data_IF_362990936990
#
_entry.id   IF_362990936990
#
_cell.length_a   1.000
_cell.length_b   1.000
_cell.length_c   1.000
_cell.angle_alpha   90.00
_cell.angle_beta   90.00
_cell.angle_gamma   90.00
#
_symmetry.space_group_name_H-M   'P 1'
#
loop_
_entity.id
_entity.type
_entity.pdbx_description
1 polymer ?
#
# COMPACT_ATOMS: atom_id res chain seq x y z
N UNK A 1 11.67 -69.04 32.08
CA UNK A 1 11.11 -69.50 30.84
C UNK A 1 9.71 -69.05 31.06
N UNK A 2 8.62 -68.22 29.84
CA UNK A 2 7.59 -68.04 29.76
C UNK A 2 6.82 -66.99 31.12
N UNK A 3 6.33 -66.01 30.85
CA UNK A 3 4.87 -65.28 30.31
C UNK A 3 3.84 -64.69 31.14
N UNK A 4 3.68 -63.78 30.47
CA UNK A 4 2.11 -62.92 31.19
C UNK A 4 2.44 -61.69 31.72
N UNK A 5 1.95 -60.59 31.60
CA UNK A 5 1.13 -59.35 32.24
C UNK A 5 -0.26 -59.82 32.33
N UNK A 6 -0.76 -58.40 32.42
CA UNK A 6 -1.25 -57.69 33.42
C UNK A 6 -1.92 -57.80 34.83
N UNK A 7 -1.81 -56.94 35.61
CA UNK A 7 -3.07 -56.15 36.11
C UNK A 7 -2.96 -54.89 36.62
N UNK A 8 -3.81 -53.81 36.89
CA UNK A 8 -3.85 -52.36 36.91
C UNK A 8 -3.76 -52.36 38.38
N UNK A 9 -2.67 -50.60 37.94
CA UNK A 9 -3.07 -49.83 39.19
C UNK A 9 -3.26 -48.47 39.17
N UNK A 10 -4.63 -48.25 39.81
CA UNK A 10 -5.41 -46.93 39.57
C UNK A 10 -4.52 -45.74 40.87
N UNK A 11 -4.67 -44.87 41.10
CA UNK A 11 -4.09 -43.54 41.25
C UNK A 11 -2.92 -42.52 40.72
N UNK A 12 -3.00 -41.57 40.00
CA UNK A 12 -3.36 -40.16 40.25
C UNK A 12 -1.89 -39.82 41.18
N UNK A 13 -1.00 -39.34 40.32
CA UNK A 13 0.17 -38.22 41.13
C UNK A 13 -0.33 -37.15 39.53
N UNK A 14 -0.53 -36.07 39.64
CA UNK A 14 -0.33 -34.56 39.47
C UNK A 14 1.14 -34.53 39.17
N UNK A 15 1.88 -34.52 37.89
CA UNK A 15 2.78 -33.93 37.57
C UNK A 15 2.90 -32.64 36.91
N UNK A 16 3.17 -31.70 36.93
CA UNK A 16 3.13 -30.28 36.10
C UNK A 16 4.52 -30.35 35.41
N UNK A 17 4.58 -30.67 34.06
CA UNK A 17 5.23 -30.42 32.98
C UNK A 17 5.00 -28.96 32.12
N UNK A 18 5.89 -28.11 32.49
CA UNK A 18 5.97 -26.83 31.54
C UNK A 18 6.44 -27.28 30.40
N UNK A 19 5.39 -26.34 29.01
CA UNK A 19 5.99 -27.18 27.84
C UNK A 19 7.37 -26.68 27.77
N UNK A 20 8.24 -26.89 26.87
CA UNK A 20 9.54 -26.86 27.03
C UNK A 20 9.58 -25.93 25.15
N UNK A 21 10.12 -25.30 25.56
CA UNK A 21 10.30 -23.73 24.36
C UNK A 21 10.87 -24.27 22.90
N UNK A 22 10.42 -25.93 22.29
CA UNK A 22 11.30 -26.39 21.39
C UNK A 22 10.49 -26.07 20.15
N UNK A 23 8.83 -25.78 20.23
CA UNK A 23 8.35 -25.85 19.18
C UNK A 23 8.39 -24.64 18.09
N UNK A 24 9.17 -23.63 18.74
CA UNK A 24 8.75 -22.03 17.64
C UNK A 24 9.07 -22.67 16.20
N UNK A 25 8.71 -22.94 15.27
CA UNK A 25 8.82 -22.98 14.00
C UNK A 25 8.89 -21.27 13.98
N UNK A 26 9.56 -20.89 13.16
CA UNK A 26 9.97 -20.08 12.83
C UNK A 26 9.80 -19.88 11.07
N UNK A 27 8.29 -19.70 11.12
CA UNK A 27 8.21 -19.44 10.06
C UNK A 27 8.67 -18.43 9.11
N UNK A 28 10.05 -19.35 8.28
CA UNK A 28 10.72 -17.93 7.39
C UNK A 28 9.59 -18.37 6.58
N UNK A 29 8.76 -17.52 6.23
CA UNK A 29 7.75 -17.54 4.81
C UNK A 29 8.48 -17.73 3.68
N UNK A 30 8.33 -18.41 2.90
CA UNK A 30 9.25 -18.26 1.44
C UNK A 30 9.48 -16.61 1.37
N UNK A 31 10.86 -16.52 0.72
CA UNK A 31 10.66 -14.91 -0.13
C UNK A 31 9.68 -14.32 -1.24
N UNK A 32 9.16 -13.69 -0.32
CA UNK A 32 7.51 -12.95 -1.54
C UNK A 32 8.18 -12.23 -2.69
N UNK A 33 9.23 -13.18 -3.28
CA UNK A 33 9.61 -12.74 -4.88
C UNK A 33 8.72 -12.89 -6.18
N UNK A 34 7.60 -13.19 -5.86
CA UNK A 34 6.44 -13.59 -6.95
C UNK A 34 4.99 -13.04 -6.51
N UNK A 35 4.94 -12.24 -5.56
CA UNK A 35 3.59 -11.44 -5.51
C UNK A 35 3.43 -10.30 -6.07
N UNK A 36 2.97 -9.86 -6.96
CA UNK A 36 2.25 -8.51 -6.88
C UNK A 36 1.91 -7.54 -6.13
N UNK A 37 2.57 -6.77 -6.30
CA UNK A 37 2.07 -5.28 -5.28
C UNK A 37 2.44 -4.07 -5.71
N UNK A 38 1.86 -3.26 -5.23
CA UNK A 38 1.53 -1.40 -5.84
C UNK A 38 2.99 -0.43 -5.12
N UNK A 39 3.30 0.14 -5.70
CA UNK A 39 4.70 0.85 -5.17
C UNK A 39 3.81 2.41 -5.35
N UNK A 40 3.29 2.67 -3.72
CA UNK A 40 3.30 4.18 -3.41
C UNK A 40 4.32 5.22 -3.88
N UNK A 41 4.04 6.33 -4.20
CA UNK A 41 4.95 7.42 -3.98
C UNK A 41 4.54 8.54 -3.97
N UNK A 42 4.60 9.56 -3.20
CA UNK A 42 4.56 10.86 -2.73
C UNK A 42 5.73 11.69 -2.77
N UNK A 43 6.15 12.51 -3.64
CA UNK A 43 6.69 13.62 -3.88
C UNK A 43 6.35 14.54 -3.19
N UNK A 44 7.04 15.76 -2.68
CA UNK A 44 7.28 16.77 -2.18
C UNK A 44 7.97 17.71 -3.03
N UNK A 45 7.05 18.85 -3.76
CA UNK A 45 7.75 19.38 -4.82
C UNK A 45 7.89 20.74 -4.26
N UNK A 46 9.10 21.68 -4.96
CA UNK A 46 9.42 23.33 -4.24
C UNK A 46 8.18 24.12 -5.05
N UNK A 47 7.44 24.91 -3.75
CA UNK A 47 6.43 25.79 -4.43
C UNK A 47 6.57 26.17 -5.85
N UNK A 48 8.06 26.72 -6.21
CA UNK A 48 8.06 27.60 -7.00
C UNK A 48 8.05 26.42 -8.45
N UNK A 49 8.17 25.41 -8.32
CA UNK A 49 8.29 24.80 -9.44
C UNK A 49 7.32 23.49 -9.49
N UNK A 50 6.39 23.66 -9.04
CA UNK A 50 5.09 22.82 -9.05
C UNK A 50 4.45 23.20 -10.42
N UNK A 51 4.42 24.30 -11.22
CA UNK A 51 3.86 24.03 -12.61
C UNK A 51 4.73 23.30 -13.72
N UNK A 52 6.13 24.03 -13.36
CA UNK A 52 6.80 23.47 -14.50
C UNK A 52 7.21 21.43 -13.89
N UNK A 53 7.09 21.12 -13.02
CA UNK A 53 7.36 19.86 -12.47
C UNK A 53 6.06 19.58 -13.48
N UNK A 54 4.88 19.65 -13.14
CA UNK A 54 3.67 18.71 -13.77
C UNK A 54 3.88 18.52 -14.85
N UNK A 55 4.12 20.07 -15.32
CA UNK A 55 4.08 20.30 -17.40
C UNK A 55 5.08 19.06 -17.70
N UNK A 56 6.28 18.84 -17.58
CA UNK A 56 7.64 17.82 -17.59
C UNK A 56 7.07 16.95 -17.30
N UNK A 57 6.43 16.58 -16.33
CA UNK A 57 6.07 14.86 -16.35
C UNK A 57 4.59 14.51 -17.38
N UNK A 58 3.68 15.61 -17.66
CA UNK A 58 3.01 15.50 -18.42
C UNK A 58 3.18 14.98 -19.99
N UNK A 59 4.41 15.80 -20.29
CA UNK A 59 5.19 15.73 -21.09
C UNK A 59 5.97 14.39 -21.55
N UNK A 60 6.94 14.07 -20.21
CA UNK A 60 8.00 12.66 -20.28
C UNK A 60 7.36 11.42 -19.57
N UNK A 61 6.30 11.47 -19.33
CA UNK A 61 6.38 10.52 -18.27
C UNK A 61 6.28 9.02 -19.10
N UNK A 62 5.57 9.31 -20.78
CA UNK A 62 5.73 8.22 -20.99
C UNK A 62 7.27 7.33 -21.40
N UNK A 63 7.81 8.14 -21.00
CA UNK A 63 9.23 6.99 -20.87
C UNK A 63 9.28 6.14 -19.56
N UNK A 64 8.75 6.44 -18.51
CA UNK A 64 8.54 5.88 -17.42
C UNK A 64 7.34 4.75 -17.83
N UNK A 65 6.31 4.81 -18.05
CA UNK A 65 5.34 4.07 -18.97
C UNK A 65 5.38 3.01 -19.52
N UNK A 66 6.60 3.10 -20.53
CA UNK A 66 7.11 2.47 -20.92
C UNK A 66 8.11 0.77 -20.42
N UNK A 67 8.16 1.75 -19.35
CA UNK A 67 8.53 0.09 -18.46
C UNK A 67 7.72 -0.37 -17.58
N UNK A 68 6.93 0.36 -16.78
CA UNK A 68 6.29 0.47 -15.56
C UNK A 68 4.56 0.32 -16.22
N UNK A 69 3.86 -0.28 -15.03
CA UNK A 69 2.15 -0.20 -15.34
C UNK A 69 2.25 1.11 -14.11
N UNK A 70 1.63 2.11 -14.77
CA UNK A 70 0.85 3.16 -14.22
C UNK A 70 -0.57 2.92 -13.92
N UNK A 71 -0.87 3.04 -12.49
CA UNK A 71 -2.06 2.97 -12.28
C UNK A 71 -3.00 4.12 -11.76
N UNK A 72 -2.49 4.92 -11.47
CA UNK A 72 -3.10 6.62 -11.56
C UNK A 72 -1.72 7.43 -10.96
N UNK A 73 -1.75 8.92 -11.31
CA UNK A 73 -0.96 10.38 -10.93
C UNK A 73 -2.18 11.43 -10.44
N UNK A 74 -1.33 11.43 -9.59
CA UNK A 74 -2.98 12.80 -8.67
C UNK A 74 -1.78 14.01 -7.95
N UNK A 75 -2.41 14.84 -8.36
CA UNK A 75 -1.83 16.34 -7.64
C UNK A 75 -2.38 16.35 -6.30
N UNK A 76 -2.01 16.77 -5.16
CA UNK A 76 -2.54 16.96 -4.02
C UNK A 76 -3.11 18.28 -3.81
N UNK A 77 -4.62 18.47 -3.47
CA UNK A 77 -5.20 19.48 -3.00
C UNK A 77 -5.37 19.86 -1.72
N UNK A 78 -5.75 19.03 -1.12
CA UNK A 78 -5.85 19.15 0.59
C UNK A 78 -5.20 17.95 1.33
N UNK A 79 -4.73 18.51 2.61
CA UNK A 79 -3.71 17.56 2.82
C UNK A 79 -1.99 17.09 2.40
N UNK A 80 -1.77 17.95 1.84
CA UNK A 80 -0.45 17.91 1.34
C UNK A 80 -0.25 19.06 0.19
N UNK A 81 -0.31 20.24 0.50
CA UNK A 81 0.32 21.05 -0.61
C UNK A 81 1.34 20.92 -1.38
N UNK A 82 1.79 21.17 -3.04
CA UNK A 82 2.89 21.11 -3.68
C UNK A 82 3.33 19.10 -3.63
N UNK A 83 2.57 18.58 -3.45
CA UNK A 83 3.01 17.09 -4.05
C UNK A 83 1.72 16.62 -4.51
N UNK A 84 2.73 15.62 -5.64
CA UNK A 84 2.10 14.57 -6.37
C UNK A 84 2.22 13.01 -5.35
N UNK A 85 1.05 12.18 -5.77
CA UNK A 85 1.33 10.85 -5.48
C UNK A 85 0.63 10.14 -6.67
N UNK A 86 1.43 8.86 -7.18
CA UNK A 86 1.23 7.97 -8.08
C UNK A 86 1.59 6.76 -7.70
N UNK A 87 0.72 5.78 -8.16
CA UNK A 87 0.85 4.20 -8.05
C UNK A 87 1.33 3.67 -9.07
N UNK A 88 2.06 3.16 -9.07
CA UNK A 88 3.10 1.84 -9.92
C UNK A 88 2.48 0.37 -9.59
N UNK A 89 2.51 -0.28 -10.53
CA UNK A 89 2.04 -1.77 -10.28
C UNK A 89 3.08 -2.68 -10.78
N UNK A 90 3.93 -4.15 -10.10
CA UNK A 90 5.36 -4.74 -10.06
C UNK A 90 4.23 -5.80 -9.96
N UNK A 91 4.76 -6.65 -10.76
CA UNK A 91 4.69 -8.21 -10.55
C UNK A 91 5.09 -9.15 -9.54
N UNK A 92 6.23 -8.53 -9.56
CA UNK A 92 7.45 -9.25 -8.61
C UNK A 92 8.59 -8.06 -7.77
N UNK A 93 9.14 -8.30 -6.88
CA UNK A 93 10.57 -7.38 -6.43
C UNK A 93 12.11 -7.48 -7.31
N UNK A 94 11.93 -8.43 -8.55
CA UNK A 94 12.82 -8.76 -9.11
C UNK A 94 12.48 -8.13 -10.32
N UNK A 95 11.20 -7.66 -11.26
CA UNK A 95 10.70 -7.63 -11.76
C UNK A 95 10.50 -5.73 -11.70
N UNK A 96 10.17 -5.16 -10.42
CA UNK A 96 10.59 -3.68 -10.03
C UNK A 96 12.08 -3.08 -10.22
N UNK A 97 13.10 -4.20 -9.58
CA UNK A 97 14.78 -4.12 -9.48
C UNK A 97 15.35 -3.66 -11.31
N UNK A 98 14.82 -5.24 -11.95
CA UNK A 98 14.88 -5.40 -13.52
C UNK A 98 14.54 -3.71 -14.46
N UNK A 99 13.45 -2.98 -13.54
CA UNK A 99 12.54 -1.87 -14.62
C UNK A 99 13.70 -0.92 -13.98
N UNK A 100 14.34 -0.31 -12.63
CA UNK A 100 15.01 0.33 -11.94
C UNK A 100 15.85 0.39 -12.71
N UNK A 101 16.82 -0.57 -13.24
CA UNK A 101 17.96 -0.95 -13.74
C UNK A 101 17.96 -0.23 -15.15
N UNK A 102 17.15 -0.85 -15.75
CA UNK A 102 17.01 -0.36 -17.44
C UNK A 102 16.41 0.91 -17.60
N UNK A 103 15.54 1.61 -16.64
CA UNK A 103 15.46 3.13 -16.50
C UNK A 103 16.58 4.00 -16.04
N UNK A 104 17.75 3.35 -15.15
CA UNK A 104 18.85 3.56 -14.93
C UNK A 104 19.90 3.69 -16.15
N UNK A 105 20.07 3.04 -16.84
CA UNK A 105 20.58 3.02 -18.26
C UNK A 105 20.38 3.98 -19.37
N UNK A 106 18.72 4.26 -19.38
CA UNK A 106 18.02 4.93 -20.41
C UNK A 106 18.64 6.36 -20.71
N UNK A 107 19.13 6.55 -21.20
CA UNK A 107 19.49 8.47 -21.73
C UNK A 107 18.44 9.60 -21.47
N UNK A 108 17.39 8.92 -22.59
CA UNK A 108 16.25 9.80 -22.69
C UNK A 108 15.17 9.77 -21.10
N UNK A 109 15.22 8.99 -20.58
CA UNK A 109 14.81 9.18 -18.83
C UNK A 109 15.88 10.13 -18.50
N UNK A 110 16.92 9.98 -18.75
CA UNK A 110 18.02 10.28 -17.39
C UNK A 110 17.72 12.12 -18.14
N UNK A 111 18.77 11.99 -18.99
CA UNK A 111 18.69 13.66 -19.55
C UNK A 111 17.08 14.52 -20.05
N UNK A 112 16.24 13.70 -19.99
CA UNK A 112 14.40 14.71 -20.65
C UNK A 112 13.98 14.66 -19.32
N UNK A 113 14.72 13.68 -18.72
CA UNK A 113 13.19 13.78 -17.20
C UNK A 113 13.75 14.34 -16.17
N UNK A 114 14.79 13.01 -15.73
CA UNK A 114 15.44 12.96 -14.20
C UNK A 114 16.17 14.06 -14.08
N UNK A 115 16.88 14.31 -14.88
CA UNK A 115 17.63 15.65 -14.05
C UNK A 115 17.95 16.50 -14.14
N UNK A 116 16.52 17.27 -14.78
CA UNK A 116 15.39 18.04 -14.74
C UNK A 116 14.42 18.00 -13.33
N UNK A 117 13.37 17.30 -13.62
CA UNK A 117 12.96 16.53 -12.07
C UNK A 117 12.88 16.45 -11.05
N UNK A 118 14.75 16.11 -10.41
CA UNK A 118 15.00 15.54 -9.15
C UNK A 118 15.04 17.19 -8.71
N UNK A 119 15.82 18.28 -9.18
CA UNK A 119 16.12 19.56 -8.48
C UNK A 119 14.69 19.82 -7.81
N UNK A 120 13.50 19.84 -8.71
CA UNK A 120 12.70 20.18 -8.14
C UNK A 120 11.69 20.16 -7.21
N UNK A 121 12.16 18.88 -6.41
CA UNK A 121 11.81 18.20 -5.45
C UNK A 121 12.61 18.81 -4.22
N UNK A 122 11.76 18.60 -3.04
CA UNK A 122 12.05 18.72 -1.65
C UNK A 122 12.33 17.13 -0.88
N UNK A 123 11.52 16.30 -1.22
CA UNK A 123 11.86 15.44 -0.71
C UNK A 123 10.95 14.07 -1.73
N UNK A 124 11.07 12.80 -1.58
CA UNK A 124 10.43 11.74 -1.77
C UNK A 124 10.42 10.61 -0.99
N UNK A 125 8.82 10.19 -0.88
CA UNK A 125 8.78 8.97 -0.15
C UNK A 125 7.91 7.73 -1.11
N UNK A 126 8.25 6.52 -0.68
CA UNK A 126 7.41 5.13 -1.56
C UNK A 126 7.39 4.21 -0.45
N UNK A 127 6.30 3.67 -0.49
CA UNK A 127 5.49 2.50 0.31
C UNK A 127 5.05 1.40 -0.58
N UNK A 128 5.61 0.14 -0.58
CA UNK A 128 5.10 -1.25 -1.06
C UNK A 128 3.66 -1.49 -0.34
N UNK A 129 2.82 -1.77 -0.91
CA UNK A 129 1.36 -1.86 -0.29
C UNK A 129 0.83 -3.43 -1.24
N UNK A 130 0.64 -3.87 -0.90
CA UNK A 130 -0.41 -5.17 -1.11
C UNK A 130 -2.20 -4.90 -1.28
N UNK A 131 -2.14 -5.41 -2.35
CA UNK A 131 -4.10 -5.58 -2.52
C UNK A 131 -4.43 -6.57 -1.17
N UNK A 132 -5.25 -6.44 -0.75
CA UNK A 132 -5.74 -6.71 0.58
C UNK A 132 -6.76 -7.71 0.20
N UNK A 133 -6.32 -9.11 0.01
CA UNK A 133 -7.55 -9.94 0.02
C UNK A 133 -8.95 -9.52 0.68
N UNK A 134 -10.00 -9.61 0.38
CA UNK A 134 -11.02 -9.21 1.23
C UNK A 134 -11.41 -10.59 2.57
N UNK A 135 -10.28 -10.78 2.40
CA UNK A 135 -10.44 -12.32 3.68
C UNK A 135 -9.58 -11.52 5.29
N UNK A 136 -10.19 -11.97 6.42
CA UNK A 136 -9.61 -11.27 7.21
C UNK A 136 -8.74 -11.20 7.15
N UNK A 137 -8.63 -9.29 8.02
CA UNK A 137 -7.71 -8.47 8.10
C UNK A 137 -6.69 -9.04 9.04
N UNK A 138 -5.24 -9.87 9.33
CA UNK A 138 -4.57 -10.37 9.97
C UNK A 138 -3.93 -9.04 11.33
N UNK A 139 -4.31 -9.27 12.76
CA UNK A 139 -3.44 -8.19 13.25
C UNK A 139 -2.12 -8.12 13.57
N UNK A 140 -0.95 -7.50 13.69
CA UNK A 140 -1.21 -6.24 13.35
C UNK A 140 -1.07 -5.61 12.05
N UNK A 141 -2.22 -5.49 11.74
CA UNK A 141 -1.99 -4.40 10.41
C UNK A 141 -1.70 -3.36 10.98
N UNK A 142 -0.41 -2.06 10.19
CA UNK A 142 0.00 -1.06 10.56
C UNK A 142 -0.70 -0.17 9.75
N UNK A 143 -1.12 -0.05 8.65
CA UNK A 143 -1.48 1.13 7.71
C UNK A 143 -2.41 -0.04 6.68
N UNK A 144 -4.20 1.26 6.90
CA UNK A 144 -4.91 0.53 5.44
C UNK A 144 -4.94 1.78 4.07
N UNK A 145 -4.86 1.66 2.99
CA UNK A 145 -5.40 2.96 2.24
C UNK A 145 -6.24 2.33 1.14
N UNK A 146 -7.07 3.59 1.29
CA UNK A 146 -8.54 3.39 0.37
C UNK A 146 -8.67 4.31 -0.43
N UNK A 147 -9.07 4.66 -1.55
CA UNK A 147 -8.48 5.38 -2.77
C UNK A 147 -10.25 5.25 -3.32
N UNK A 148 -11.07 6.34 -3.31
CA UNK A 148 -12.22 6.39 -3.46
C UNK A 148 -12.67 7.49 -4.81
N UNK A 149 -13.25 6.82 -5.34
CA UNK A 149 -13.60 8.33 -6.56
C UNK A 149 -15.06 8.89 -6.57
N UNK A 150 -15.11 10.04 -7.03
CA UNK A 150 -16.37 10.39 -7.16
C UNK A 150 -16.83 11.32 -7.97
N UNK A 151 -17.34 11.15 -8.62
CA UNK A 151 -17.98 12.64 -10.10
C UNK A 151 -17.90 13.84 -10.08
N UNK A 152 -18.27 13.60 -8.84
CA UNK A 152 -18.36 15.58 -7.71
C UNK A 152 -18.18 15.47 -6.76
N UNK A 153 -18.10 17.18 -5.91
CA UNK A 153 -18.48 17.08 -4.10
C UNK A 153 -19.36 16.72 -4.22
N UNK A 154 -20.62 16.93 -4.73
CA UNK A 154 -21.95 16.92 -4.39
C UNK A 154 -22.37 15.56 -4.13
N UNK A 155 -22.28 15.17 -4.73
CA UNK A 155 -21.91 13.41 -5.41
C UNK A 155 -21.50 12.98 -3.71
N UNK A 156 -20.31 13.22 -3.33
CA UNK A 156 -19.66 12.31 -2.39
C UNK A 156 -20.56 13.13 -1.24
N UNK A 157 -20.95 14.31 -1.09
CA UNK A 157 -21.59 14.61 0.06
C UNK A 157 -23.26 14.07 0.23
N UNK A 158 -23.69 13.68 -1.22
CA UNK A 158 -24.96 12.83 -0.61
C UNK A 158 -24.88 11.41 -0.77
N UNK A 159 -23.74 10.98 -0.90
CA UNK A 159 -23.15 9.49 -0.51
C UNK A 159 -22.97 9.41 1.06
N UNK A 160 -22.59 10.68 1.35
CA UNK A 160 -22.34 10.72 2.73
C UNK A 160 -23.64 10.56 3.50
N UNK A 161 -24.73 11.91 2.82
CA UNK A 161 -25.95 11.98 4.03
C UNK A 161 -26.75 10.44 3.62
N UNK A 162 -26.96 9.75 2.77
CA UNK A 162 -27.19 8.57 2.55
C UNK A 162 -26.58 7.18 3.68
N UNK A 163 -25.27 7.53 3.92
CA UNK A 163 -24.51 6.76 5.06
C UNK A 163 -25.26 6.80 6.20
N UNK A 164 -24.74 8.40 6.54
CA UNK A 164 -25.30 8.68 7.66
C UNK A 164 -26.79 8.62 8.41
N UNK A 165 -27.68 8.32 6.91
CA UNK A 165 -28.85 7.42 7.36
C UNK A 165 -29.45 6.41 7.24
N UNK A 166 -28.47 5.26 6.82
CA UNK A 166 -28.39 3.89 7.12
C UNK A 166 -27.78 3.64 8.65
N UNK A 167 -28.64 3.12 9.47
CA UNK A 167 -28.63 2.34 10.54
C UNK A 167 -27.54 1.34 10.78
N UNK A 168 -27.30 0.30 9.54
CA UNK A 168 -26.67 -0.36 9.41
C UNK A 168 -24.80 0.00 9.24
N UNK A 169 -25.01 0.81 8.56
CA UNK A 169 -23.40 1.91 8.53
C UNK A 169 -23.22 2.46 9.09
N UNK A 170 -23.89 3.14 10.46
CA UNK A 170 -23.78 4.02 11.34
C UNK A 170 -23.36 2.32 12.40
N UNK A 171 -24.29 1.66 12.42
CA UNK A 171 -23.84 0.71 13.53
C UNK A 171 -22.32 0.07 13.38
N UNK A 172 -22.02 -0.78 12.05
CA UNK A 172 -20.91 -1.21 11.72
C UNK A 172 -19.56 -0.11 11.37
N UNK A 173 -19.52 1.59 11.55
CA UNK A 173 -18.44 2.15 11.69
C UNK A 173 -18.35 2.61 12.88
N UNK A 174 -19.51 2.76 14.12
CA UNK A 174 -19.53 2.90 15.61
C UNK A 174 -18.40 1.63 15.90
N UNK A 175 -18.50 0.37 15.43
CA UNK A 175 -18.02 -0.46 16.15
C UNK A 175 -16.53 -0.89 15.57
N UNK A 176 -16.45 -0.38 14.32
CA UNK A 176 -14.71 -0.09 14.21
C UNK A 176 -13.99 0.56 14.20
N UNK A 177 -14.55 1.92 15.38
CA UNK A 177 -14.08 3.10 15.59
C UNK A 177 -12.85 2.43 16.76
N UNK A 178 -13.42 1.56 17.13
CA UNK A 178 -12.56 0.94 18.81
C UNK A 178 -11.36 0.60 18.09
N UNK A 179 -11.08 0.59 17.10
CA UNK A 179 -9.91 -0.20 16.67
C UNK A 179 -8.87 0.82 15.52
N UNK A 180 -9.30 2.15 15.28
CA UNK A 180 -9.14 3.17 14.37
C UNK A 180 -7.88 4.16 15.55
N UNK A 181 -6.96 3.70 15.45
CA UNK A 181 -6.21 5.16 15.69
C UNK A 181 -6.21 6.29 15.49
N UNK A 182 -5.91 6.60 14.23
CA UNK A 182 -5.95 7.73 13.09
C UNK A 182 -6.09 7.20 12.07
N UNK A 183 -7.24 8.53 11.27
CA UNK A 183 -7.68 8.57 10.05
C UNK A 183 -7.15 9.97 9.24
N UNK A 184 -6.09 9.89 8.04
CA UNK A 184 -6.04 11.21 7.26
C UNK A 184 -6.81 10.58 5.82
N UNK A 185 -6.91 11.81 5.54
CA UNK A 185 -8.29 12.19 4.19
C UNK A 185 -7.31 13.50 3.40
N UNK A 186 -7.03 12.99 2.04
CA UNK A 186 -6.40 13.74 1.36
C UNK A 186 -7.17 14.10 -0.33
N UNK A 187 -7.69 15.15 -0.25
CA UNK A 187 -8.09 15.38 -1.99
C UNK A 187 -7.25 15.38 -2.91
N UNK A 188 -7.70 14.80 -3.83
CA UNK A 188 -6.57 14.53 -4.95
C UNK A 188 -7.10 14.85 -6.43
N UNK A 189 -6.51 15.54 -7.41
CA UNK A 189 -7.21 15.38 -8.82
C UNK A 189 -6.30 14.41 -9.80
N UNK A 190 -7.30 13.91 -10.61
CA UNK A 190 -5.99 13.05 -11.40
C UNK A 190 -5.51 13.86 -12.12
N UNK A 191 -4.30 13.64 -12.65
CA UNK A 191 -3.45 14.36 -13.71
C UNK A 191 -4.41 13.54 -14.94
N UNK A 192 -3.77 14.57 -16.52
CA UNK A 192 -4.37 14.67 -17.64
C UNK A 192 -3.65 13.41 -17.58
N UNK A 193 -2.74 13.05 -17.72
CA UNK A 193 -2.33 12.08 -18.42
C UNK A 193 -2.23 10.82 -17.31
N UNK A 194 -2.99 10.80 -16.03
CA UNK A 194 -2.76 9.77 -15.51
C UNK A 194 -4.65 8.64 -15.73
N UNK A 195 -4.46 7.37 -15.90
CA UNK A 195 -4.52 6.23 -16.15
C UNK A 195 -6.02 6.14 -15.72
N UNK A 196 -6.31 6.11 -14.43
CA UNK A 196 -7.40 6.22 -13.13
C UNK A 196 -7.53 7.75 -13.18
N UNK A 197 -9.10 7.86 -13.45
CA UNK A 197 -9.87 9.60 -13.43
C UNK A 197 -9.99 10.00 -12.01
#
# INVERSE_FOLDING_TARGET
WTNLRPRLTSDLDFETSSPQLSDLIVSTRPQQDDQTFYEFRTYNIRPDQTAAFLKLTNEKIHLRTAHSQLIGYWNVEFGGLNQVFHIWKYDSYSQRAAVRAALAQDPCWISEYISKAIPMLNSQDNEVNYMVPWTQLQSPLQEVHVLWWFQDADHRAELRRLSHSDARVVAAVRNSFGHLDSQRNILMFPCPFSPMK
#
